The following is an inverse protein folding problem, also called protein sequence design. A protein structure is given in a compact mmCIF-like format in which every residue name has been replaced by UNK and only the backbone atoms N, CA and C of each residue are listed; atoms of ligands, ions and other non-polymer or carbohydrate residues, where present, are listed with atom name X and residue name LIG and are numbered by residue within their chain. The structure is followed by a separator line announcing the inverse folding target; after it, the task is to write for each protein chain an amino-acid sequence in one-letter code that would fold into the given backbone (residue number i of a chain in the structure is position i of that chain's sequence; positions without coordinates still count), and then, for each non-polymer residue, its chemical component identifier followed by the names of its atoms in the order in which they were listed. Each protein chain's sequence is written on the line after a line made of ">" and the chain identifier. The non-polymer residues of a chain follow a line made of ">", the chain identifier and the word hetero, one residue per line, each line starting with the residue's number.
data_IF_291411284736
#
_entry.id   IF_291411284736
#
_cell.length_a   1.000
_cell.length_b   1.000
_cell.length_c   1.000
_cell.angle_alpha   90.00
_cell.angle_beta   90.00
_cell.angle_gamma   90.00
#
_symmetry.space_group_name_H-M   'P 1'
#
loop_
_entity.id
_entity.type
_entity.pdbx_description
1 polymer ?
#
# COMPACT_ATOMS: atom_id res chain seq x y z
N UNK A 1 6.42 23.84 6.63
CA UNK A 1 5.15 23.04 6.65
C UNK A 1 5.18 21.44 5.97
N UNK A 2 4.83 20.50 6.42
CA UNK A 2 5.01 19.08 5.91
C UNK A 2 3.37 19.03 5.92
N UNK A 3 3.47 18.43 4.59
CA UNK A 3 1.48 18.38 4.21
C UNK A 3 1.64 17.22 3.26
N UNK A 4 0.70 16.53 2.88
CA UNK A 4 0.36 15.61 2.04
C UNK A 4 -0.40 16.49 0.85
N UNK A 5 -0.97 15.38 -0.29
CA UNK A 5 -1.94 16.12 -1.39
C UNK A 5 -3.10 17.37 -0.70
N UNK A 6 -3.47 16.89 0.13
CA UNK A 6 -4.24 18.03 0.52
C UNK A 6 -4.70 18.93 1.07
N UNK A 7 -3.67 19.89 1.11
CA UNK A 7 -3.32 20.97 0.83
C UNK A 7 -3.09 21.95 -0.09
N UNK A 8 -3.19 20.72 -1.35
CA UNK A 8 -3.08 21.34 -2.98
C UNK A 8 -4.32 22.01 -3.36
N UNK A 9 -5.50 21.86 -2.37
CA UNK A 9 -6.94 22.69 -2.69
C UNK A 9 -6.91 23.20 -1.75
N UNK A 10 -7.78 24.65 -2.05
CA UNK A 10 -8.49 25.22 -0.35
C UNK A 10 -7.63 25.60 0.43
N UNK A 11 -5.97 25.49 0.57
CA UNK A 11 -5.26 25.85 1.16
C UNK A 11 -4.72 27.39 0.50
N UNK A 12 -4.81 28.15 1.58
CA UNK A 12 -4.16 29.73 0.86
C UNK A 12 -3.15 30.21 2.43
N UNK A 13 -2.04 30.34 2.01
CA UNK A 13 -0.93 30.94 2.90
C UNK A 13 -0.09 32.10 1.31
N UNK A 14 -0.54 33.37 1.69
CA UNK A 14 -0.07 33.80 0.98
C UNK A 14 1.43 34.35 0.69
N UNK A 15 2.42 33.97 1.76
CA UNK A 15 3.80 34.32 2.01
C UNK A 15 4.43 32.92 2.01
N UNK A 16 4.13 31.52 1.35
CA UNK A 16 4.90 30.72 0.87
C UNK A 16 5.59 30.77 0.28
N UNK A 17 7.30 31.25 0.59
CA UNK A 17 8.55 31.38 -0.33
C UNK A 17 8.99 30.24 -1.20
N UNK A 18 8.55 28.98 -1.00
CA UNK A 18 9.02 27.34 -1.65
C UNK A 18 7.87 26.61 -1.59
N UNK A 19 7.57 25.44 -2.79
CA UNK A 19 7.31 24.52 -2.25
C UNK A 19 8.53 23.05 -2.86
N UNK A 20 8.60 22.43 -1.98
CA UNK A 20 9.22 20.92 -2.35
C UNK A 20 8.38 19.67 -2.18
N UNK A 21 8.43 19.09 -3.52
CA UNK A 21 7.64 18.00 -3.77
C UNK A 21 8.83 16.42 -3.41
N UNK A 22 8.38 15.73 -2.37
CA UNK A 22 9.03 14.93 -2.35
C UNK A 22 7.66 13.27 -2.86
N UNK A 23 8.39 13.51 -4.28
CA UNK A 23 7.74 12.87 -5.05
C UNK A 23 6.67 13.05 -5.98
N UNK A 24 6.93 12.94 -7.25
CA UNK A 24 5.72 13.45 -7.72
C UNK A 24 4.07 13.27 -7.80
N UNK A 25 3.48 14.41 -8.17
CA UNK A 25 1.89 14.29 -8.31
C UNK A 25 1.62 13.38 -9.82
N UNK A 26 0.77 12.38 -9.96
CA UNK A 26 0.16 11.63 -11.10
C UNK A 26 -0.19 12.37 -12.17
N UNK A 27 0.11 13.98 -12.81
CA UNK A 27 -0.23 14.66 -13.39
C UNK A 27 0.62 16.28 -13.79
N UNK A 28 0.43 16.58 -14.75
CA UNK A 28 1.14 18.17 -14.70
C UNK A 28 0.23 19.21 -14.38
N UNK A 29 -0.91 18.90 -14.54
CA UNK A 29 -2.38 19.54 -13.91
C UNK A 29 -2.11 19.42 -12.34
N UNK A 30 -2.33 18.18 -11.79
CA UNK A 30 -2.07 18.24 -10.31
C UNK A 30 -0.54 19.52 -9.73
N UNK A 31 0.23 19.23 -10.40
CA UNK A 31 1.82 19.51 -9.68
C UNK A 31 1.41 21.25 -9.94
N UNK A 32 0.66 21.55 -11.15
CA UNK A 32 1.03 23.08 -11.70
C UNK A 32 0.04 23.66 -10.72
N UNK A 33 -1.21 23.18 -9.90
CA UNK A 33 -2.13 23.46 -8.81
C UNK A 33 -1.57 24.13 -7.77
N UNK A 34 -0.73 22.62 -7.14
CA UNK A 34 0.38 22.88 -5.88
C UNK A 34 1.22 23.26 -5.98
N UNK A 35 1.94 23.49 -6.68
CA UNK A 35 3.09 24.91 -7.15
C UNK A 35 2.77 26.32 -7.28
N UNK A 36 1.94 26.69 -7.80
CA UNK A 36 0.46 28.08 -7.98
C UNK A 36 -0.07 28.21 -6.39
N UNK A 37 0.71 27.11 -5.24
CA UNK A 37 0.37 27.88 -3.93
C UNK A 37 1.91 28.97 -3.50
N UNK A 38 2.78 28.74 -3.96
CA UNK A 38 4.04 29.42 -3.76
C UNK A 38 3.76 30.75 -4.52
N UNK A 39 4.53 32.18 -4.07
CA UNK A 39 4.74 33.06 -4.79
C UNK A 39 3.68 33.85 -4.73
N UNK A 40 2.19 34.27 -4.35
CA UNK A 40 1.12 34.79 -4.15
C UNK A 40 1.09 36.33 -4.00
N UNK A 41 2.25 36.61 -2.49
CA UNK A 41 2.39 38.04 -1.86
C UNK A 41 4.20 37.72 -1.73
N UNK A 42 5.19 37.02 -2.35
CA UNK A 42 6.29 37.15 -1.97
C UNK A 42 7.02 37.15 -3.82
N UNK A 43 7.87 38.34 -3.70
CA UNK A 43 8.81 38.67 -5.09
C UNK A 43 8.90 37.58 -5.87
N UNK A 44 9.46 36.31 -5.02
CA UNK A 44 10.12 35.22 -5.63
C UNK A 44 9.74 34.25 -4.96
N UNK A 45 9.71 32.88 -5.62
CA UNK A 45 9.75 31.48 -4.61
C UNK A 45 10.25 30.51 -5.11
N UNK A 46 10.42 29.69 -4.79
CA UNK A 46 11.48 28.68 -5.20
C UNK A 46 10.71 27.20 -5.22
N UNK A 47 10.79 26.68 -6.43
CA UNK A 47 9.74 25.24 -6.74
C UNK A 47 10.65 24.33 -6.79
N UNK A 48 10.69 22.91 -5.92
CA UNK A 48 11.80 21.89 -6.04
C UNK A 48 10.88 20.40 -6.33
N UNK A 49 11.12 19.94 -7.55
CA UNK A 49 10.35 18.54 -7.97
C UNK A 49 11.50 17.22 -7.33
N UNK A 50 11.71 16.22 -6.44
CA UNK A 50 12.44 15.42 -6.54
C UNK A 50 11.45 14.16 -6.40
N UNK A 51 11.80 13.59 -8.33
CA UNK A 51 10.70 12.60 -8.50
C UNK A 51 11.49 10.87 -7.88
N UNK A 52 10.78 10.34 -7.37
CA UNK A 52 11.13 8.62 -6.90
C UNK A 52 10.31 8.08 -7.59
N UNK A 53 11.53 6.64 -8.18
CA UNK A 53 11.16 5.04 -8.76
C UNK A 53 10.03 4.86 -8.48
N UNK A 54 9.48 5.08 -7.00
CA UNK A 54 7.71 4.16 -6.70
C UNK A 54 6.76 5.03 -6.86
N UNK A 55 7.04 6.28 -7.71
CA UNK A 55 5.64 7.21 -7.93
C UNK A 55 5.01 6.74 -8.85
N UNK A 56 5.32 6.01 -9.57
CA UNK A 56 4.92 5.16 -11.16
C UNK A 56 3.25 3.89 -10.21
N UNK A 57 4.08 3.28 -9.13
CA UNK A 57 3.57 2.18 -8.28
C UNK A 57 2.53 2.84 -7.44
N UNK A 58 2.95 4.09 -6.93
CA UNK A 58 1.71 4.92 -6.24
C UNK A 58 0.62 5.61 -7.26
N UNK A 59 1.09 5.91 -8.41
CA UNK A 59 -0.14 6.78 -9.25
C UNK A 59 -1.01 5.38 -9.57
N UNK A 60 -0.42 4.62 -10.22
CA UNK A 60 -1.03 2.82 -10.45
C UNK A 60 -1.86 2.61 -9.59
N UNK A 61 -1.45 2.32 -8.02
CA UNK A 61 -2.54 2.30 -6.80
C UNK A 61 -3.35 2.79 -6.83
N UNK A 62 -3.67 3.95 -6.55
CA UNK A 62 -4.67 5.23 -7.18
C UNK A 62 -5.46 5.22 -7.98
N UNK A 63 -4.87 4.86 -9.44
CA UNK A 63 -5.67 4.92 -10.20
C UNK A 63 -6.57 3.49 -10.39
N UNK A 64 -6.31 2.45 -10.26
CA UNK A 64 -6.79 0.67 -10.21
C UNK A 64 -8.04 0.79 -8.69
N UNK A 65 -7.46 1.41 -7.49
CA UNK A 65 -8.17 1.59 -6.81
C UNK A 65 -9.69 2.51 -6.82
N UNK A 66 -9.65 3.40 -7.33
CA UNK A 66 -10.91 4.28 -7.79
C UNK A 66 -11.57 3.83 -8.91
N UNK A 67 -10.99 2.24 -9.62
CA UNK A 67 -12.08 2.21 -10.25
C UNK A 67 -12.99 1.00 -10.12
N UNK A 68 -14.13 0.64 -10.11
CA UNK A 68 -14.96 0.28 -9.67
C UNK A 68 -14.57 -1.22 -10.42
N UNK A 69 -14.47 -2.87 -10.05
CA UNK A 69 -14.50 -3.67 -10.26
C UNK A 69 -15.65 -4.21 -10.73
N UNK A 70 -16.14 -4.80 -11.18
CA UNK A 70 -17.24 -5.50 -11.96
C UNK A 70 -18.15 -6.50 -10.74
N UNK A 71 -17.43 -7.48 -10.51
CA UNK A 71 -17.59 -8.44 -9.76
C UNK A 71 -17.85 -7.77 -7.73
N UNK A 72 -16.71 -7.08 -7.66
CA UNK A 72 -17.09 -6.25 -5.93
C UNK A 72 -18.27 -5.53 -6.40
N UNK A 73 -18.47 -4.85 -6.84
CA UNK A 73 -19.65 -3.86 -7.45
C UNK A 73 -20.95 -4.63 -7.34
N UNK A 74 -20.76 -6.10 -8.12
CA UNK A 74 -22.21 -6.75 -7.85
C UNK A 74 -22.10 -7.52 -6.68
N UNK A 75 -21.31 -7.71 -6.01
CA UNK A 75 -21.53 -8.21 -4.61
C UNK A 75 -21.67 -7.84 -3.74
N UNK A 76 -21.45 -5.99 -3.93
CA UNK A 76 -21.81 -5.22 -3.13
C UNK A 76 -23.72 -5.04 -3.44
N UNK A 77 -23.69 -4.89 -4.21
CA UNK A 77 -25.09 -4.75 -5.00
C UNK A 77 -25.94 -5.70 -4.42
N UNK A 78 -25.92 -6.71 -4.45
CA UNK A 78 -26.15 -7.88 -4.12
C UNK A 78 -27.00 -8.34 -2.59
N UNK A 79 -25.79 -7.75 -1.69
CA UNK A 79 -25.38 -7.75 0.05
C UNK A 79 -26.59 -6.60 -0.02
N UNK A 80 -26.33 -5.91 -0.29
CA UNK A 80 -27.42 -4.62 -0.06
C UNK A 80 -28.84 -4.77 -0.29
N UNK A 81 -29.58 -5.49 -1.64
CA UNK A 81 -30.35 -6.55 -2.01
C UNK A 81 -30.98 -6.92 -1.08
N UNK A 82 -30.33 -8.50 -0.83
CA UNK A 82 -30.63 -9.39 0.53
C UNK A 82 -30.86 -8.89 1.68
N UNK A 83 -30.35 -7.73 2.14
CA UNK A 83 -30.66 -7.46 3.34
C UNK A 83 -31.98 -6.64 3.12
N UNK A 84 -32.76 -5.97 2.43
CA UNK A 84 -33.54 -5.24 1.87
C UNK A 84 -34.02 -4.09 3.08
N UNK A 85 -32.93 -3.35 3.40
CA UNK A 85 -32.78 -2.61 4.53
C UNK A 85 -31.62 -1.89 4.47
N UNK A 86 -31.14 -0.40 4.75
CA UNK A 86 -29.63 0.22 4.61
C UNK A 86 -29.01 -0.76 5.71
N UNK A 87 -27.58 -0.76 5.13
CA UNK A 87 -26.37 -1.12 5.39
C UNK A 87 -25.69 -0.50 5.94
N UNK A 88 -24.83 -0.43 7.33
CA UNK A 88 -23.40 0.29 7.22
C UNK A 88 -22.37 0.11 6.63
N UNK A 89 -21.52 0.93 6.38
CA UNK A 89 -20.09 0.23 5.82
C UNK A 89 -19.42 -0.66 6.69
N UNK A 90 -19.51 -0.36 7.88
CA UNK A 90 -19.09 -1.71 8.72
C UNK A 90 -19.53 -3.16 8.84
N UNK A 91 -21.06 -3.00 8.54
CA UNK A 91 -21.92 -4.07 8.53
C UNK A 91 -21.80 -4.37 7.12
N UNK A 92 -21.33 -3.87 6.04
CA UNK A 92 -21.04 -4.05 4.31
C UNK A 92 -19.83 -4.87 5.04
N UNK A 93 -18.43 -4.42 5.37
CA UNK A 93 -17.01 -5.12 5.36
C UNK A 93 -17.13 -6.48 6.05
N UNK A 94 -18.63 -7.06 6.78
CA UNK A 94 -18.66 -8.17 7.28
C UNK A 94 -19.52 -8.99 6.09
N UNK A 95 -19.47 -8.75 5.09
CA UNK A 95 -20.59 -9.34 4.23
C UNK A 95 -19.25 -9.31 2.76
N UNK A 96 -18.58 -8.19 1.97
CA UNK A 96 -18.17 -8.30 1.05
C UNK A 96 -16.21 -8.44 1.58
N UNK A 97 -15.37 -8.92 0.43
CA UNK A 97 -14.54 -8.97 0.93
C UNK A 97 -13.78 -7.61 0.09
N UNK A 98 -13.93 -6.74 0.35
CA UNK A 98 -13.37 -5.13 0.32
C UNK A 98 -12.76 -4.67 1.83
N UNK A 99 -12.03 -3.92 1.85
CA UNK A 99 -11.10 -2.92 2.63
C UNK A 99 -12.24 -1.56 2.84
N UNK A 100 -12.30 -0.80 4.02
CA UNK A 100 -13.01 0.04 4.30
C UNK A 100 -12.77 1.44 3.07
N UNK A 101 -12.18 1.18 2.98
CA UNK A 101 -12.06 2.40 1.83
C UNK A 101 -11.95 1.96 0.69
N UNK A 102 -11.66 1.36 -0.24
CA UNK A 102 -12.39 1.14 -1.59
C UNK A 102 -13.78 0.63 -1.37
N UNK A 103 -14.41 -0.20 -0.21
CA UNK A 103 -15.97 -0.23 -0.12
C UNK A 103 -17.07 1.22 -0.09
N UNK A 104 -16.12 2.16 0.45
CA UNK A 104 -16.76 3.42 0.82
C UNK A 104 -16.49 3.72 -0.78
N UNK A 105 -14.93 4.42 -2.04
CA UNK A 105 -15.65 5.01 -2.75
C UNK A 105 -16.33 3.98 -3.54
N UNK A 106 -16.46 2.89 -3.66
CA UNK A 106 -17.08 1.98 -4.83
C UNK A 106 -18.64 2.72 -4.48
N UNK A 107 -19.05 2.32 -3.06
CA UNK A 107 -20.12 3.06 -2.68
C UNK A 107 -20.69 4.36 -3.50
N UNK A 108 -19.31 5.23 -3.75
CA UNK A 108 -19.92 6.50 -4.19
C UNK A 108 -20.06 6.86 -5.92
N UNK A 109 -18.80 5.89 -5.88
CA UNK A 109 -19.20 5.59 -7.36
C UNK A 109 -20.79 4.65 -7.97
N UNK A 110 -21.22 4.28 -7.04
CA UNK A 110 -22.36 3.42 -7.56
C UNK A 110 -23.46 4.12 -7.20
N UNK A 111 -23.16 5.48 -5.93
CA UNK A 111 -24.40 6.49 -5.57
C UNK A 111 -24.53 7.36 -6.90
N UNK A 112 -23.38 7.72 -7.96
CA UNK A 112 -23.13 8.42 -8.69
C UNK A 112 -23.99 7.92 -10.12
N UNK A 113 -23.68 6.36 -9.80
CA UNK A 113 -24.48 5.75 -11.02
C UNK A 113 -26.11 5.57 -11.02
N UNK A 114 -26.64 5.96 -9.89
CA UNK A 114 -27.96 5.81 -9.20
C UNK A 114 -28.17 4.41 -8.66
N UNK A 115 -27.18 3.46 -8.52
CA UNK A 115 -27.55 2.31 -8.11
C UNK A 115 -27.99 1.83 -6.75
N UNK A 116 -27.19 3.00 -5.90
CA UNK A 116 -27.40 2.73 -4.67
C UNK A 116 -27.81 4.64 -3.80
N UNK A 117 -28.10 4.55 -2.70
CA UNK A 117 -28.45 5.52 -1.84
C UNK A 117 -27.82 6.00 -0.34
N UNK A 118 -27.19 6.56 0.00
CA UNK A 118 -27.18 7.02 1.84
C UNK A 118 -28.53 7.58 2.16
N UNK A 119 -28.64 6.78 2.75
CA UNK A 119 -30.22 6.92 4.06
C UNK A 119 -29.52 6.96 5.24
N UNK A 120 -30.79 7.35 6.34
CA UNK A 120 -30.36 7.13 7.89
C UNK A 120 -30.37 5.53 7.98
N UNK A 121 -29.33 5.07 8.41
CA UNK A 121 -28.86 3.67 8.92
C UNK A 121 -27.55 3.37 8.00
N UNK A 122 -26.81 3.87 6.94
CA UNK A 122 -25.87 3.54 5.54
C UNK A 122 -26.95 3.48 4.08
N UNK A 123 -26.39 2.52 3.68
CA UNK A 123 -26.41 2.57 2.03
C UNK A 123 -27.45 1.10 1.73
N UNK A 124 -28.37 1.50 0.88
CA UNK A 124 -29.19 1.03 0.08
C UNK A 124 -29.29 0.93 -1.32
N UNK A 125 -30.20 -0.03 -2.10
CA UNK A 125 -30.33 -0.28 -3.25
C UNK A 125 -31.23 1.39 -3.29
N UNK A 126 -31.15 1.24 -4.49
CA UNK A 126 -32.44 2.32 -5.31
C UNK A 126 -33.27 1.61 -5.48
N UNK A 127 -33.47 0.48 -6.48
CA UNK A 127 -34.31 -0.36 -7.20
C UNK A 127 -33.86 -0.01 -8.66
N UNK A 128 -33.19 0.90 -8.80
CA UNK A 128 -32.65 0.94 -10.60
C UNK A 128 -31.64 0.16 -11.13
N UNK A 129 -32.42 -1.19 -12.45
CA UNK A 129 -30.91 -1.46 -13.11
C UNK A 129 -29.82 -0.90 -12.42
N UNK A 130 -28.80 -1.47 -12.84
CA UNK A 130 -27.68 -1.45 -12.80
C UNK A 130 -26.48 -2.30 -13.86
N UNK A 131 -25.88 -1.32 -14.95
CA UNK A 131 -25.24 -2.37 -15.71
C UNK A 131 -23.90 -1.83 -15.43
N UNK A 132 -22.70 -2.51 -15.74
CA UNK A 132 -21.50 -1.87 -15.51
C UNK A 132 -20.94 -1.46 -17.14
N UNK A 133 -20.61 0.01 -16.67
CA UNK A 133 -19.82 0.92 -18.26
C UNK A 133 -18.64 0.93 -18.24
N UNK A 134 -18.18 -0.36 -18.85
CA UNK A 134 -16.61 -0.69 -18.64
C UNK A 134 -15.68 0.47 -20.05
N UNK A 135 -16.97 0.64 -20.74
CA UNK A 135 -16.06 2.22 -21.71
C UNK A 135 -15.97 3.31 -20.83
N UNK A 136 -16.67 3.62 -20.34
CA UNK A 136 -16.87 4.87 -19.54
C UNK A 136 -15.39 4.71 -18.49
N UNK A 137 -15.52 3.83 -17.44
CA UNK A 137 -14.42 3.43 -17.14
C UNK A 137 -13.02 2.94 -17.67
N UNK A 138 -13.30 2.52 -18.72
CA UNK A 138 -11.87 2.12 -19.54
C UNK A 138 -10.99 3.80 -19.93
N UNK A 139 -12.35 4.93 -20.41
CA UNK A 139 -11.73 5.87 -20.67
C UNK A 139 -11.16 6.97 -19.56
N UNK A 140 -11.24 6.40 -18.41
CA UNK A 140 -10.90 7.59 -17.39
C UNK A 140 -9.52 6.73 -16.99
N UNK A 141 -9.47 5.70 -16.98
CA UNK A 141 -8.15 4.38 -16.64
C UNK A 141 -7.59 5.50 -18.06
N UNK A 142 -7.80 5.48 -19.26
CA UNK A 142 -6.61 6.01 -20.07
C UNK A 142 -6.57 6.79 -20.18
N UNK A 143 -7.63 8.00 -19.76
CA UNK A 143 -6.96 9.31 -19.58
C UNK A 143 -6.20 10.05 -18.41
N UNK A 144 -5.92 8.45 -17.17
CA UNK A 144 -5.42 8.64 -16.56
C UNK A 144 -3.58 8.49 -16.81
N UNK A 145 -3.88 7.43 -17.43
CA UNK A 145 -2.32 6.66 -18.25
C UNK A 145 -1.56 7.83 -18.74
N UNK A 146 -2.17 8.61 -19.85
CA UNK A 146 -1.84 9.76 -20.58
C UNK A 146 -1.30 10.64 -19.51
N UNK A 147 -2.36 11.07 -18.50
CA UNK A 147 -1.46 12.20 -17.79
C UNK A 147 -0.55 11.57 -16.75
N UNK A 148 -0.47 10.12 -16.35
CA UNK A 148 0.83 9.86 -15.96
C UNK A 148 2.19 10.06 -17.13
N UNK A 149 2.16 9.67 -18.23
CA UNK A 149 2.70 9.75 -19.48
C UNK A 149 3.22 11.31 -19.52
N UNK A 150 2.43 12.52 -19.23
CA UNK A 150 2.56 13.96 -19.78
C UNK A 150 3.50 14.17 -18.36
N UNK A 151 3.19 13.30 -16.82
CA UNK A 151 4.20 13.83 -16.04
C UNK A 151 5.64 13.37 -16.24
N UNK A 152 5.82 12.53 -16.95
CA UNK A 152 7.02 11.87 -17.35
C UNK A 152 7.72 12.21 -18.37
N UNK A 153 6.91 12.90 -18.99
CA UNK A 153 7.41 13.64 -19.95
C UNK A 153 7.62 15.09 -19.81
N UNK A 154 7.17 16.05 -18.80
CA UNK A 154 7.77 16.80 -17.44
C UNK A 154 8.94 16.92 -17.25
N UNK A 155 9.25 15.07 -16.24
CA UNK A 155 10.23 15.40 -15.61
C UNK A 155 11.49 14.97 -16.05
N UNK A 156 11.26 14.63 -17.94
CA UNK A 156 12.06 14.20 -18.85
C UNK A 156 12.16 15.52 -19.57
N UNK A 157 11.95 16.78 -19.52
CA UNK A 157 11.81 17.64 -20.70
C UNK A 157 13.05 18.10 -20.90
N UNK A 158 14.03 18.30 -21.86
CA UNK A 158 14.98 19.22 -21.63
C UNK A 158 14.61 21.44 -22.31
N UNK A 159 13.17 20.90 -22.58
CA UNK A 159 12.85 22.22 -22.47
C UNK A 159 12.35 23.38 -20.61
N UNK A 160 12.20 24.46 -21.79
CA UNK A 160 11.50 25.32 -20.38
C UNK A 160 10.25 24.47 -19.65
N UNK A 161 10.70 23.99 -18.13
CA UNK A 161 9.53 23.31 -17.16
C UNK A 161 8.05 24.08 -17.59
N UNK A 162 8.16 25.68 -17.67
CA UNK A 162 6.90 26.44 -17.49
C UNK A 162 6.66 26.64 -18.64
N UNK A 163 7.00 26.66 -19.53
CA UNK A 163 6.74 26.37 -20.94
C UNK A 163 5.63 25.05 -21.34
N UNK A 164 6.07 23.73 -20.95
CA UNK A 164 5.39 22.69 -20.94
C UNK A 164 4.10 22.67 -20.06
N UNK A 165 4.13 23.28 -18.64
CA UNK A 165 3.45 23.15 -18.38
C UNK A 165 2.18 24.27 -18.69
N UNK A 166 2.49 24.91 -19.37
CA UNK A 166 1.44 25.88 -19.89
C UNK A 166 0.68 25.71 -21.28
N UNK A 167 1.50 24.55 -21.76
CA UNK A 167 1.00 23.85 -23.35
C UNK A 167 0.39 22.81 -22.58
N UNK A 168 0.40 22.50 -21.65
CA UNK A 168 -0.49 21.15 -21.06
C UNK A 168 -1.75 21.57 -20.31
N UNK A 169 -2.07 22.98 -19.97
CA UNK A 169 -3.13 23.78 -19.72
C UNK A 169 -3.87 24.45 -20.67
N UNK A 170 -3.14 24.59 -22.11
CA UNK A 170 -4.18 24.81 -23.36
C UNK A 170 -3.89 26.42 -23.07
N UNK A 171 -2.60 26.69 -22.95
CA UNK A 171 -2.24 28.04 -22.87
C UNK A 171 -1.77 28.93 -24.43
N UNK A 172 -2.22 29.14 -25.33
CA UNK A 172 -1.61 29.56 -26.63
C UNK A 172 -0.67 30.62 -26.47
N UNK A 173 -0.33 31.09 -25.22
CA UNK A 173 0.78 31.81 -25.04
C UNK A 173 1.87 31.62 -24.36
N UNK A 174 2.06 30.31 -24.38
CA UNK A 174 3.39 29.05 -23.51
C UNK A 174 4.14 29.80 -24.43
N UNK A 175 5.59 30.36 -23.50
CA UNK A 175 6.92 30.55 -23.95
C UNK A 175 7.75 30.44 -22.91
N UNK A 176 9.22 30.00 -22.87
CA UNK A 176 9.80 30.30 -22.23
C UNK A 176 10.31 31.43 -21.19
N UNK A 177 10.05 30.52 -20.13
CA UNK A 177 9.99 31.32 -19.00
C UNK A 177 11.38 32.50 -18.03
N UNK A 178 12.34 31.91 -18.53
CA UNK A 178 14.28 32.74 -18.00
C UNK A 178 14.46 32.35 -17.08
N UNK A 179 13.74 31.85 -16.23
CA UNK A 179 14.21 31.37 -14.58
C UNK A 179 13.95 29.96 -14.22
N UNK A 180 13.80 28.85 -15.13
CA UNK A 180 13.90 27.52 -14.74
C UNK A 180 15.30 27.02 -14.47
N UNK A 181 15.55 25.52 -14.38
CA UNK A 181 16.96 25.20 -14.41
C UNK A 181 17.13 25.05 -15.71
N UNK A 182 16.19 24.90 -16.78
CA UNK A 182 16.51 24.84 -17.99
C UNK A 182 16.94 26.08 -18.81
N UNK A 183 16.32 27.03 -18.34
CA UNK A 183 16.06 28.21 -19.01
C UNK A 183 17.70 29.35 -18.32
N UNK A 184 17.87 29.17 -16.98
CA UNK A 184 18.55 29.79 -16.04
C UNK A 184 19.77 29.15 -15.33
N UNK A 185 20.06 27.85 -15.54
CA UNK A 185 20.49 26.56 -14.90
C UNK A 185 20.01 26.25 -13.76
N UNK A 186 20.62 24.94 -13.06
CA UNK A 186 20.19 25.16 -11.33
C UNK A 186 20.28 25.75 -10.79
N UNK A 187 19.27 26.50 -9.65
CA UNK A 187 19.68 27.24 -8.51
C UNK A 187 19.95 25.94 -7.02
N UNK A 188 19.91 24.91 -7.09
CA UNK A 188 20.10 24.12 -6.05
C UNK A 188 21.23 23.34 -6.17
N UNK A 189 22.16 22.68 -5.31
CA UNK A 189 23.22 21.86 -5.49
C UNK A 189 22.70 20.41 -5.92
N UNK A 190 23.52 20.66 -7.03
CA UNK A 190 23.57 18.98 -8.23
C UNK A 190 23.71 18.38 -7.58
N UNK A 191 25.13 18.30 -6.22
CA UNK A 191 25.70 17.15 -5.76
C UNK A 191 25.50 16.86 -4.37
N UNK A 192 25.48 15.70 -3.61
CA UNK A 192 25.27 15.63 -1.83
C UNK A 192 26.75 15.13 -1.34
N UNK A 193 27.06 15.44 -0.54
CA UNK A 193 28.45 15.70 0.58
C UNK A 193 28.09 14.20 0.60
N UNK A 194 29.46 13.36 1.25
CA UNK A 194 28.88 12.05 1.72
C UNK A 194 28.67 12.12 2.79
N UNK A 195 28.58 12.52 3.87
CA UNK A 195 27.99 13.07 5.29
C UNK A 195 26.63 12.69 5.13
N UNK A 196 25.84 13.52 3.96
CA UNK A 196 24.09 13.66 3.93
C UNK A 196 24.10 12.36 3.30
N UNK A 197 24.77 11.57 2.43
CA UNK A 197 24.87 10.36 1.80
C UNK A 197 24.81 9.36 2.87
N UNK A 198 25.34 9.53 3.84
CA UNK A 198 25.91 8.66 5.65
C UNK A 198 24.68 8.67 5.81
N UNK A 199 24.38 9.46 6.16
CA UNK A 199 23.90 9.89 7.03
C UNK A 199 21.72 9.15 7.33
N UNK A 200 21.84 9.23 5.29
CA UNK A 200 20.70 8.96 4.41
C UNK A 200 20.86 7.56 4.66
N UNK A 201 21.62 6.95 4.35
CA UNK A 201 21.53 5.44 4.35
C UNK A 201 21.95 4.87 5.97
N UNK A 202 22.20 5.46 6.92
CA UNK A 202 22.12 5.08 7.62
C UNK A 202 20.73 4.78 8.70
N UNK A 203 19.32 6.13 7.82
CA UNK A 203 17.79 6.45 8.19
C UNK A 203 17.28 5.31 7.49
N UNK A 204 17.70 4.70 6.41
CA UNK A 204 16.90 4.28 5.63
C UNK A 204 17.46 2.86 5.70
N UNK A 205 18.68 2.48 6.24
CA UNK A 205 18.97 1.20 6.75
C UNK A 205 18.35 0.80 7.92
N UNK A 206 17.49 1.68 8.64
CA UNK A 206 16.94 1.22 9.93
C UNK A 206 16.15 0.14 9.52
N UNK A 207 16.29 -1.08 10.23
CA UNK A 207 15.21 -2.16 10.48
C UNK A 207 14.49 -2.20 11.75
N UNK A 208 12.87 -3.12 11.47
CA UNK A 208 12.51 -3.54 12.46
C UNK A 208 10.99 -2.59 12.33
N UNK A 209 9.87 -2.91 12.51
CA UNK A 209 8.36 -1.96 12.36
C UNK A 209 7.77 -3.50 13.14
N UNK A 210 7.52 -2.22 14.35
CA UNK A 210 6.26 -3.10 15.47
C UNK A 210 5.19 -3.82 14.74
N UNK A 211 4.58 -5.32 15.08
CA UNK A 211 3.20 -5.59 14.42
C UNK A 211 2.48 -5.75 15.63
N UNK A 212 1.41 -4.98 15.89
CA UNK A 212 0.76 -5.05 17.25
C UNK A 212 -0.27 -5.92 17.07
N UNK A 213 0.08 -6.71 18.37
CA UNK A 213 -1.47 -8.03 18.27
C UNK A 213 -2.79 -7.73 18.40
N UNK A 214 -3.63 -8.19 17.91
CA UNK A 214 -4.41 -7.83 17.64
C UNK A 214 -5.34 -8.14 18.97
N UNK A 215 -6.49 -7.71 19.74
CA UNK A 215 -6.77 -7.79 21.12
C UNK A 215 -8.32 -8.53 21.01
N UNK A 216 -9.48 -8.30 20.04
CA UNK A 216 -10.22 -8.78 19.36
C UNK A 216 -10.07 -9.42 18.04
N UNK A 217 -10.85 -10.47 18.08
CA UNK A 217 -11.31 -10.94 16.56
C UNK A 217 -12.28 -10.19 15.89
N UNK A 218 -11.79 -10.15 14.48
CA UNK A 218 -12.65 -9.61 13.52
C UNK A 218 -13.95 -9.52 13.97
N UNK A 219 -15.26 -8.80 12.93
CA UNK A 219 -15.89 -8.68 13.01
C UNK A 219 -16.88 -9.92 12.05
N UNK A 220 -17.62 -10.27 12.11
CA UNK A 220 -18.60 -10.81 10.75
C UNK A 220 -17.60 -12.51 10.76
N UNK A 221 -16.73 -13.45 11.54
CA UNK A 221 -16.16 -14.35 11.51
C UNK A 221 -17.54 -15.41 11.72
N UNK A 222 -18.49 -15.75 12.06
CA UNK A 222 -20.12 -16.15 11.68
C UNK A 222 -20.59 -16.30 10.67
N UNK A 223 -20.23 -15.63 9.75
CA UNK A 223 -20.76 -15.57 7.99
C UNK A 223 -19.95 -16.43 7.32
N UNK A 224 -18.50 -16.33 8.08
CA UNK A 224 -17.53 -16.98 7.19
C UNK A 224 -16.90 -18.37 7.79
N UNK A 225 -18.30 -18.98 8.41
CA UNK A 225 -17.92 -20.47 9.22
C UNK A 225 -17.26 -20.51 10.23
N UNK A 226 -16.54 -19.74 10.77
CA UNK A 226 -15.62 -19.62 12.12
C UNK A 226 -15.75 -19.02 13.12
N UNK A 227 -15.90 -19.70 14.41
CA UNK A 227 -16.93 -19.47 15.66
C UNK A 227 -15.90 -18.51 16.88
N UNK A 228 -15.40 -17.86 16.37
CA UNK A 228 -14.83 -16.75 16.64
C UNK A 228 -15.14 -15.44 16.81
N UNK A 229 -15.72 -14.68 18.14
CA UNK A 229 -16.18 -13.07 18.04
C UNK A 229 -15.26 -12.41 19.26
N UNK A 230 -16.03 -11.51 19.62
CA UNK A 230 -15.80 -10.61 20.51
C UNK A 230 -13.94 -10.46 21.33
N UNK A 231 -13.60 -10.59 22.11
CA UNK A 231 -12.21 -10.50 22.57
C UNK A 231 -11.70 -11.45 22.82
N UNK A 232 -10.00 -11.41 22.49
CA UNK A 232 -9.42 -12.79 22.41
C UNK A 232 -8.76 -13.54 23.93
N UNK A 233 -9.31 -14.14 24.35
CA UNK A 233 -9.05 -14.62 25.48
C UNK A 233 -7.49 -14.38 26.04
N UNK A 234 -7.15 -14.15 26.67
CA UNK A 234 -5.70 -13.84 27.56
C UNK A 234 -4.57 -14.59 27.27
N UNK A 235 -4.80 -16.28 27.12
CA UNK A 235 -4.78 -17.39 27.20
C UNK A 235 -4.05 -17.50 25.58
N UNK A 236 -4.80 -16.67 24.68
CA UNK A 236 -5.02 -17.26 23.22
C UNK A 236 -4.24 -15.94 22.49
N UNK A 237 -3.79 -15.07 23.34
CA UNK A 237 -3.22 -13.39 23.03
C UNK A 237 -1.60 -13.62 22.65
N UNK A 238 -1.18 -13.16 21.39
CA UNK A 238 0.16 -13.23 20.59
C UNK A 238 1.04 -11.94 21.35
N UNK A 239 1.95 -12.00 21.77
CA UNK A 239 2.98 -11.33 21.97
C UNK A 239 3.02 -9.62 20.52
N UNK A 240 3.94 -8.73 20.78
CA UNK A 240 4.16 -7.73 19.79
C UNK A 240 5.37 -8.98 18.70
N UNK A 241 4.60 -8.68 17.52
CA UNK A 241 5.34 -9.22 16.12
C UNK A 241 6.50 -8.13 15.91
N UNK A 242 7.72 -8.40 14.75
CA UNK A 242 8.31 -7.63 14.07
C UNK A 242 7.98 -8.06 12.77
N UNK A 243 8.51 -7.16 11.86
CA UNK A 243 8.81 -7.17 10.87
C UNK A 243 10.22 -6.36 9.90
N UNK A 244 10.73 -6.61 9.27
CA UNK A 244 12.19 -6.15 8.61
C UNK A 244 11.55 -4.33 7.96
N UNK A 245 10.38 -4.65 7.41
CA UNK A 245 10.35 -2.75 7.44
C UNK A 245 8.86 -3.37 6.63
N UNK A 246 8.12 -2.38 6.54
CA UNK A 246 7.12 -2.43 5.30
C UNK A 246 7.13 -1.74 4.58
N UNK A 247 6.27 -2.90 2.86
CA UNK A 247 6.70 -2.15 1.80
C UNK A 247 6.51 -1.04 1.08
N UNK A 248 5.96 -0.37 1.94
CA UNK A 248 5.73 1.21 1.71
C UNK A 248 7.27 2.08 2.07
N UNK A 249 8.33 1.45 3.06
CA UNK A 249 9.04 2.20 3.77
C UNK A 249 10.25 2.18 2.53
N UNK A 250 10.83 3.08 2.78
CA UNK A 250 11.88 3.42 1.61
C UNK A 250 13.24 2.60 2.29
N UNK A 251 14.40 2.27 0.90
CA UNK A 251 15.23 1.62 1.45
C UNK A 251 15.14 0.23 1.21
N UNK A 252 14.75 -0.65 2.66
CA UNK A 252 14.51 -1.76 2.81
C UNK A 252 12.62 -2.32 2.01
N UNK A 253 11.99 -1.73 2.16
CA UNK A 253 10.82 -1.41 1.57
C UNK A 253 10.94 -2.03 0.16
N UNK A 254 11.91 -1.16 -0.48
CA UNK A 254 12.12 -1.52 -2.36
C UNK A 254 12.57 -3.53 -2.51
N UNK A 255 13.69 -3.45 -1.44
CA UNK A 255 13.86 -4.85 -1.71
C UNK A 255 12.50 -5.82 -1.53
N UNK A 256 11.98 -5.70 -0.27
CA UNK A 256 10.63 -6.33 -0.25
C UNK A 256 10.03 -6.39 -1.14
N UNK A 257 9.58 -5.54 -2.09
CA UNK A 257 8.68 -5.29 -2.91
C UNK A 257 9.13 -6.33 -4.22
N UNK A 258 10.68 -5.94 -4.45
CA UNK A 258 11.52 -7.01 -5.62
C UNK A 258 11.34 -8.19 -5.12
N UNK A 259 11.54 -8.76 -3.88
CA UNK A 259 10.93 -10.01 -3.32
C UNK A 259 9.77 -10.89 -3.27
N UNK A 260 9.08 -9.89 -3.28
CA UNK A 260 7.38 -9.97 -3.09
C UNK A 260 6.82 -9.69 -4.89
N UNK A 261 7.20 -9.55 -6.10
CA UNK A 261 6.94 -9.16 -7.25
C UNK A 261 6.64 -10.44 -8.12
N UNK A 262 5.60 -10.60 -8.43
CA UNK A 262 5.38 -11.49 -9.42
C UNK A 262 5.79 -11.47 -10.73
N UNK A 263 6.04 -12.56 -11.75
CA UNK A 263 6.46 -12.48 -12.73
C UNK A 263 4.90 -13.03 -13.45
N UNK A 264 5.18 -12.97 -14.93
CA UNK A 264 4.10 -13.18 -16.03
C UNK A 264 4.03 -14.96 -15.77
N UNK A 265 5.10 -15.63 -15.09
CA UNK A 265 4.68 -17.06 -14.35
C UNK A 265 4.32 -17.07 -13.34
N UNK A 266 4.03 -15.87 -12.49
CA UNK A 266 3.74 -16.10 -10.79
C UNK A 266 4.69 -15.43 -9.99
N UNK A 267 4.48 -16.07 -8.60
CA UNK A 267 5.00 -15.62 -7.98
C UNK A 267 6.81 -16.25 -8.00
N UNK A 268 7.53 -15.50 -8.10
CA UNK A 268 8.93 -16.31 -7.85
C UNK A 268 9.07 -17.17 -6.10
N UNK A 269 10.05 -18.07 -6.51
CA UNK A 269 9.98 -19.12 -5.00
C UNK A 269 11.40 -19.35 -5.14
N UNK A 270 12.59 -18.82 -4.76
CA UNK A 270 13.79 -18.26 -4.56
C UNK A 270 14.63 -18.66 -3.16
N UNK A 271 15.84 -19.19 -2.81
CA UNK A 271 16.21 -18.89 -1.30
C UNK A 271 16.35 -17.30 -0.98
N UNK A 272 15.97 -17.09 0.15
CA UNK A 272 16.25 -15.80 1.13
C UNK A 272 17.47 -15.25 0.35
N UNK A 273 17.67 -13.80 0.13
CA UNK A 273 18.60 -13.13 0.04
C UNK A 273 19.80 -13.09 1.26
N UNK A 274 21.01 -12.55 1.35
CA UNK A 274 21.77 -12.70 2.06
C UNK A 274 21.61 -11.29 3.27
N UNK A 275 21.29 -10.16 2.22
CA UNK A 275 21.04 -9.05 3.03
C UNK A 275 19.57 -8.83 4.08
N UNK A 276 18.50 -9.11 3.05
CA UNK A 276 17.48 -9.58 3.67
C UNK A 276 17.50 -10.39 4.90
N UNK A 277 18.18 -11.49 5.24
CA UNK A 277 18.26 -12.54 6.30
C UNK A 277 19.10 -11.43 7.25
N UNK A 278 20.15 -10.65 6.75
CA UNK A 278 20.76 -10.16 7.91
C UNK A 278 20.11 -8.88 8.08
N UNK A 279 19.29 -8.41 7.40
CA UNK A 279 18.01 -7.02 7.97
C UNK A 279 17.25 -8.06 9.21
N UNK A 280 16.69 -8.96 8.70
CA UNK A 280 15.88 -10.15 9.86
C UNK A 280 16.79 -10.35 10.81
N UNK A 281 18.06 -11.02 11.05
CA UNK A 281 18.63 -10.77 12.22
C UNK A 281 19.12 -9.64 13.09
N UNK A 282 19.34 -8.41 12.39
CA UNK A 282 19.44 -7.36 13.13
C UNK A 282 18.15 -6.83 13.76
N UNK A 283 16.79 -7.52 12.68
CA UNK A 283 15.43 -6.98 14.14
C UNK A 283 15.65 -8.56 15.57
N UNK A 284 15.93 -9.33 15.42
CA UNK A 284 15.84 -10.28 16.36
C UNK A 284 16.96 -9.95 17.44
N UNK A 285 17.99 -9.27 17.03
CA UNK A 285 19.39 -9.08 17.76
C UNK A 285 18.69 -8.01 18.29
N UNK A 286 17.55 -6.78 18.08
CA UNK A 286 17.30 -5.55 18.69
C UNK A 286 16.21 -5.71 19.24
N UNK A 287 15.70 -6.92 19.55
CA UNK A 287 14.29 -7.30 19.98
C UNK A 287 14.71 -7.56 21.46
N UNK A 288 13.76 -6.39 22.25
CA UNK A 288 13.91 -6.51 24.05
C UNK A 288 12.88 -7.82 24.50
N UNK A 289 14.07 -8.57 24.13
CA UNK A 289 13.30 -9.98 24.36
C UNK A 289 12.42 -10.58 26.22
N UNK A 290 11.43 -10.54 26.12
CA UNK A 290 11.06 -10.94 27.32
C UNK A 290 11.66 -12.23 27.92
N UNK A 291 11.14 -13.31 27.01
CA UNK A 291 12.28 -14.69 27.34
C UNK A 291 12.71 -14.93 25.96
N UNK A 292 14.20 -15.46 26.20
CA UNK A 292 14.28 -15.65 24.56
C UNK A 292 14.27 -17.37 23.63
N UNK A 293 14.24 -16.58 22.38
CA UNK A 293 13.73 -18.11 21.67
C UNK A 293 14.34 -18.99 21.64
N UNK A 294 13.70 -20.49 21.80
CA UNK A 294 14.61 -21.85 22.16
C UNK A 294 14.79 -22.64 21.12
N UNK A 295 14.04 -22.27 20.13
CA UNK A 295 14.56 -23.01 18.46
C UNK A 295 13.23 -21.97 17.54
N UNK A 296 13.22 -22.46 16.73
CA UNK A 296 12.91 -22.00 15.05
C UNK A 296 11.57 -23.02 14.28
N UNK A 297 10.42 -22.95 13.81
CA UNK A 297 9.58 -23.33 13.45
C UNK A 297 9.08 -22.53 12.50
N UNK A 298 8.88 -23.11 11.36
CA UNK A 298 8.91 -22.04 10.18
C UNK A 298 6.53 -21.80 10.10
N UNK A 299 6.23 -21.18 9.58
CA UNK A 299 5.29 -21.47 8.74
C UNK A 299 4.87 -21.63 7.03
N UNK A 300 4.53 -23.20 6.88
CA UNK A 300 4.81 -23.03 4.92
C UNK A 300 4.13 -21.81 4.32
N UNK A 301 5.07 -21.65 3.32
CA UNK A 301 4.06 -21.06 2.36
C UNK A 301 3.55 -21.54 1.08
N UNK A 302 2.09 -21.71 0.92
CA UNK A 302 1.99 -22.62 -1.11
C UNK A 302 2.89 -21.98 -1.90
N UNK A 303 3.44 -20.59 -2.15
CA UNK A 303 3.45 -19.93 -3.48
C UNK A 303 5.42 -19.64 -3.10
N UNK A 304 5.93 -19.73 -2.04
CA UNK A 304 7.01 -19.54 -1.87
C UNK A 304 7.78 -20.66 -0.71
N UNK A 305 7.69 -21.65 -0.96
CA UNK A 305 8.51 -22.74 -0.01
C UNK A 305 10.13 -22.49 -0.09
N UNK A 306 10.53 -22.65 -1.11
CA UNK A 306 11.99 -22.29 -0.74
C UNK A 306 12.53 -21.09 0.16
N UNK A 307 12.04 -19.72 -0.30
CA UNK A 307 12.10 -18.85 0.57
C UNK A 307 11.78 -19.06 2.16
N UNK A 308 10.57 -19.36 2.31
CA UNK A 308 10.25 -19.81 3.72
C UNK A 308 11.32 -20.67 4.27
N UNK A 309 11.62 -21.84 3.64
CA UNK A 309 12.56 -22.62 4.65
C UNK A 309 14.04 -22.13 4.76
N UNK A 310 14.30 -21.55 3.31
CA UNK A 310 15.60 -20.88 3.66
C UNK A 310 16.30 -19.72 4.44
N UNK A 311 15.04 -19.06 5.09
CA UNK A 311 14.96 -18.00 5.97
C UNK A 311 14.38 -18.43 7.35
N UNK A 312 13.95 -19.53 7.72
CA UNK A 312 14.25 -20.30 8.69
C UNK A 312 15.05 -20.77 9.10
N UNK A 313 15.50 -21.79 8.25
CA UNK A 313 17.11 -22.62 8.53
C UNK A 313 18.15 -21.26 8.50
N UNK A 314 18.13 -20.22 7.87
CA UNK A 314 19.26 -19.45 7.95
C UNK A 314 19.21 -18.91 9.81
N UNK A 315 17.75 -17.77 9.61
CA UNK A 315 17.69 -17.58 11.23
C UNK A 315 18.29 -18.68 12.26
N UNK A 316 17.82 -19.89 12.19
CA UNK A 316 18.45 -21.11 13.18
C UNK A 316 19.75 -21.17 13.38
N UNK A 317 20.33 -20.91 12.14
CA UNK A 317 21.92 -21.19 11.99
C UNK A 317 23.02 -19.93 12.83
N UNK A 318 22.02 -19.08 12.19
CA UNK A 318 23.01 -17.34 12.33
C UNK A 318 22.48 -17.44 14.43
N UNK A 319 21.30 -17.84 14.62
CA UNK A 319 21.04 -17.63 16.68
C UNK A 319 21.25 -18.97 17.14
N UNK A 320 21.88 -19.69 16.34
CA UNK A 320 22.22 -20.98 16.76
C UNK A 320 21.53 -21.73 17.76
N UNK A 321 20.19 -21.28 17.52
CA UNK A 321 18.73 -22.41 17.55
C UNK A 321 18.15 -23.54 16.61
N UNK A 322 17.69 -24.81 17.15
CA UNK A 322 17.00 -25.82 16.78
C UNK A 322 16.17 -25.55 15.90
N UNK A 323 16.56 -25.24 14.30
CA UNK A 323 15.24 -25.87 13.21
C UNK A 323 13.94 -27.09 13.57
N UNK A 324 13.34 -26.46 14.05
CA UNK A 324 12.45 -28.17 14.39
C UNK A 324 11.49 -28.27 13.46
N UNK A 325 12.10 -27.52 12.14
CA UNK A 325 10.62 -27.86 10.91
C UNK A 325 9.21 -27.12 11.15
N UNK A 326 8.48 -27.17 10.11
CA UNK A 326 7.72 -26.87 9.36
C UNK A 326 5.90 -27.02 9.97
N UNK A 327 5.42 -25.93 10.04
CA UNK A 327 3.67 -26.80 10.18
C UNK A 327 3.27 -27.41 8.81
N UNK A 328 2.35 -28.14 8.81
CA UNK A 328 2.27 -28.97 8.10
C UNK A 328 0.49 -28.30 7.17
N UNK A 329 0.25 -28.09 5.92
CA UNK A 329 -1.01 -27.82 5.27
C UNK A 329 -1.48 -28.30 4.90
N UNK A 330 -3.15 -28.42 5.80
CA UNK A 330 -4.33 -28.58 5.60
C UNK A 330 -4.72 -28.00 4.05
N UNK A 331 -5.55 -29.40 3.62
CA UNK A 331 -5.64 -29.12 2.02
C UNK A 331 -4.95 -28.07 1.25
N UNK A 332 -3.76 -28.29 0.99
CA UNK A 332 -2.90 -27.36 0.25
C UNK A 332 -2.79 -26.17 0.92
N UNK A 333 -3.44 -25.84 1.81
CA UNK A 333 -3.11 -24.33 2.75
C UNK A 333 -3.93 -23.22 2.16
N UNK A 334 -3.73 -21.82 2.72
CA UNK A 334 -4.40 -20.98 2.44
C UNK A 334 -3.99 -20.58 0.78
N UNK A 335 -5.49 -20.35 0.10
CA UNK A 335 -4.97 -19.14 -1.18
C UNK A 335 -4.68 -18.43 -1.12
N UNK A 336 -3.48 -17.42 -1.73
CA UNK A 336 -2.45 -16.53 -0.99
C UNK A 336 -3.43 -15.29 -1.84
N UNK A 337 -4.39 -15.05 -2.35
CA UNK A 337 -5.30 -13.96 -2.76
C UNK A 337 -6.04 -12.96 -2.08
N UNK A 338 -6.00 -13.48 -0.55
CA UNK A 338 -7.02 -12.55 0.64
C UNK A 338 -6.51 -11.40 0.63
N UNK A 339 -6.68 -10.78 -0.77
CA UNK A 339 -6.27 -8.97 -0.25
C UNK A 339 -7.21 -8.20 0.36
N UNK A 340 -8.04 -9.23 0.75
CA UNK A 340 -9.28 -8.25 1.39
C UNK A 340 -9.33 -7.74 2.90
N UNK A 341 -10.14 -7.98 3.45
CA UNK A 341 -10.49 -7.31 4.80
C UNK A 341 -9.73 -8.74 6.16
N UNK A 342 -9.56 -7.80 7.25
CA UNK A 342 -9.18 -9.27 8.67
C UNK A 342 -10.13 -10.13 8.74
N UNK A 343 -11.15 -9.97 8.59
CA UNK A 343 -12.45 -11.31 8.54
C UNK A 343 -12.23 -12.07 7.77
N UNK A 344 -12.02 -12.16 6.28
CA UNK A 344 -11.98 -12.72 4.82
C UNK A 344 -10.39 -13.56 5.31
N UNK A 345 -9.48 -12.76 5.73
CA UNK A 345 -7.72 -13.06 5.57
C UNK A 345 -7.75 -14.23 6.79
N UNK A 346 -8.30 -13.79 8.14
CA UNK A 346 -8.55 -15.05 8.87
C UNK A 346 -9.30 -16.33 8.54
N UNK A 347 -10.46 -16.11 8.25
CA UNK A 347 -11.60 -16.92 7.68
C UNK A 347 -10.13 -18.02 6.28
N UNK A 348 -9.68 -17.13 5.85
CA UNK A 348 -8.85 -18.34 4.63
C UNK A 348 -7.84 -18.98 5.27
N UNK A 349 -7.51 -18.70 6.35
CA UNK A 349 -6.16 -18.84 7.50
C UNK A 349 -6.60 -20.25 8.46
N UNK A 350 -7.90 -20.46 8.58
CA UNK A 350 -8.67 -20.90 9.75
C UNK A 350 -8.42 -22.06 9.69
N UNK A 351 -8.30 -23.19 10.47
CA UNK A 351 -7.46 -24.74 10.18
C UNK A 351 -7.13 -24.99 8.81
N UNK A 352 -6.20 -23.51 8.41
CA UNK A 352 -5.27 -24.56 7.32
C UNK A 352 -3.87 -25.22 7.83
N UNK A 353 -3.27 -25.06 9.05
CA UNK A 353 -1.97 -25.45 9.53
C UNK A 353 -2.72 -26.33 10.58
N UNK A 354 -1.72 -27.40 10.37
CA UNK A 354 -1.65 -28.33 12.10
C UNK A 354 0.10 -28.41 12.25
N UNK A 355 -0.11 -28.35 13.67
CA UNK A 355 1.32 -29.44 14.08
C UNK A 355 2.17 -30.60 13.83
N UNK A 356 2.85 -31.09 13.28
CA UNK A 356 3.49 -32.32 12.89
C UNK A 356 3.48 -33.08 14.20
N UNK A 357 3.07 -34.22 14.34
CA UNK A 357 3.24 -35.06 15.15
C UNK A 357 4.94 -34.72 15.86
N UNK A 358 5.82 -35.38 14.98
CA UNK A 358 7.40 -35.16 15.40
C UNK A 358 7.73 -33.68 15.95
N UNK A 359 7.16 -32.67 15.90
CA UNK A 359 7.14 -31.18 16.21
C UNK A 359 6.56 -31.01 17.40
N UNK A 360 5.34 -31.72 17.84
CA UNK A 360 4.77 -31.73 19.24
C UNK A 360 5.58 -32.52 20.49
N UNK A 361 6.13 -33.54 19.34
CA UNK A 361 7.54 -34.26 20.71
C UNK A 361 8.20 -33.94 21.00
N UNK A 362 8.87 -32.61 20.35
CA UNK A 362 10.11 -31.66 20.68
C UNK A 362 9.71 -30.64 21.50
N UNK A 363 8.41 -29.93 21.21
CA UNK A 363 7.94 -28.85 21.88
C UNK A 363 7.67 -29.73 23.25
N UNK A 364 7.20 -30.66 23.63
CA UNK A 364 7.37 -31.02 25.31
C UNK A 364 8.31 -32.00 26.22
#
# INVERSE_FOLDING_TARGET
>A
LIATSALGMGFDKPDLGFVVHFGAPSSPVAYYQQVGRAGRATDHADVLLLPGPEDRDIWRYFATTSMPDEHRARAVLGELEAAGKPLSVPALETRVDLKRTPLELLLKVLAVDGAVQRTQGGWQRTGEPWTYDGERYGRVAQARVDEEKLMLDYENTSGCRMEFLSRVLDDPQAAPCGRCDHCAGPWFPTSIDESAKGNASKALGRVGVEIEPRRSWPSGMDRLGVPLKGRIPEESQVLEGRAVARLTDLGWGGRLRTLFAATESGPQDAPIDQDLLQGAVQVLASWDWAERPIAVVSVPSRTRPQLVGSFAEGIARIGQLPYLGSLDLVDGGPRGDSGGNSAFRLGAVWQMFTVPEELTAQLT
#
